data_IF_407587722639
#
_entry.id   IF_407587722639
#
_cell.length_a   1.000
_cell.length_b   1.000
_cell.length_c   1.000
_cell.angle_alpha   90.00
_cell.angle_beta   90.00
_cell.angle_gamma   90.00
#
_symmetry.space_group_name_H-M   'P 1'
#
loop_
_entity.id
_entity.type
_entity.pdbx_description
1 polymer ?
#
# COMPACT_ATOMS: atom_id res chain seq x y z
N UNK A 1 7.41 3.03 3.89
CA UNK A 1 7.11 1.95 2.68
C UNK A 1 5.61 1.52 2.28
N UNK A 2 4.90 1.63 1.09
CA UNK A 2 3.91 1.11 1.01
C UNK A 2 4.02 -0.28 0.59
N UNK A 3 3.69 -1.37 1.24
CA UNK A 3 3.88 -2.98 1.57
C UNK A 3 2.85 -3.68 0.37
N UNK A 4 3.08 -4.49 -0.49
CA UNK A 4 2.17 -4.78 -1.69
C UNK A 4 1.31 -5.64 -1.66
N UNK A 5 0.53 -5.72 -0.90
CA UNK A 5 -0.84 -5.90 -0.45
C UNK A 5 -2.26 -5.20 -1.12
N UNK A 6 -2.38 -5.40 -2.13
CA UNK A 6 -2.99 -4.36 -3.37
C UNK A 6 -4.83 -4.74 -2.93
N UNK A 7 -4.99 -5.80 -2.25
CA UNK A 7 -6.13 -5.72 -1.56
C UNK A 7 -6.25 -5.93 -0.31
N UNK A 8 -5.63 -5.80 0.82
CA UNK A 8 -5.80 -5.25 1.73
C UNK A 8 -5.71 -3.34 2.28
N UNK A 9 -5.31 -2.67 1.30
CA UNK A 9 -5.65 -1.71 1.30
C UNK A 9 -7.06 -0.75 0.95
N UNK A 10 -7.78 -1.97 0.57
CA UNK A 10 -9.36 -1.50 0.35
C UNK A 10 -10.05 -0.71 1.00
N UNK A 11 -11.01 0.39 0.46
CA UNK A 11 -11.79 1.43 1.23
C UNK A 11 -12.64 0.84 2.52
N UNK A 12 -13.04 -0.63 2.30
CA UNK A 12 -13.69 -0.78 3.21
C UNK A 12 -13.35 -1.91 4.38
N UNK A 13 -12.13 -1.86 4.04
CA UNK A 13 -11.01 -2.22 5.42
C UNK A 13 -10.77 -1.48 6.30
N UNK A 14 -11.37 -2.32 7.72
CA UNK A 14 -11.70 -1.61 9.10
C UNK A 14 -10.04 -1.24 9.72
N UNK A 15 -9.31 -2.60 9.60
CA UNK A 15 -7.43 -2.67 10.38
C UNK A 15 -7.20 -1.61 9.40
N UNK A 16 -6.89 -1.46 8.05
CA UNK A 16 -6.44 -0.46 7.35
C UNK A 16 -6.86 0.90 7.47
N UNK A 17 -8.04 1.63 7.61
CA UNK A 17 -8.53 2.76 8.27
C UNK A 17 -7.71 2.77 9.42
N UNK A 18 -7.51 1.66 10.50
CA UNK A 18 -7.43 1.85 11.78
C UNK A 18 -5.77 2.03 12.09
N UNK A 19 -4.65 1.43 11.14
CA UNK A 19 -3.81 2.00 10.53
C UNK A 19 -3.15 3.21 10.06
N UNK A 20 -4.08 3.75 9.06
CA UNK A 20 -3.94 5.07 8.51
C UNK A 20 -4.06 6.09 9.59
N UNK A 21 -5.15 5.84 10.83
CA UNK A 21 -4.86 6.96 11.79
C UNK A 21 -4.23 6.71 12.56
N UNK A 22 -3.47 5.56 13.13
CA UNK A 22 -1.86 5.43 13.83
C UNK A 22 -1.30 6.34 12.96
N UNK A 23 -0.70 5.71 11.63
CA UNK A 23 0.10 7.40 10.85
C UNK A 23 -0.53 8.62 10.60
N UNK A 24 -1.92 8.60 10.80
CA UNK A 24 -1.77 10.39 10.80
C UNK A 24 -1.36 10.97 11.65
N UNK A 25 -1.69 10.38 13.18
CA UNK A 25 -1.46 10.96 14.59
C UNK A 25 0.23 10.75 14.55
N UNK A 26 0.75 9.83 14.22
CA UNK A 26 2.22 9.88 14.10
C UNK A 26 2.76 10.82 13.42
N UNK A 27 2.32 11.24 12.44
CA UNK A 27 3.14 12.43 11.21
C UNK A 27 2.49 13.93 11.77
N UNK A 28 1.35 13.39 12.38
CA UNK A 28 0.44 15.17 12.74
C UNK A 28 0.11 15.59 10.97
N UNK A 29 -0.15 14.74 10.00
CA UNK A 29 -0.59 15.21 8.67
C UNK A 29 -2.23 14.33 8.92
N UNK A 30 -2.68 15.10 7.65
CA UNK A 30 -3.96 14.76 6.65
C UNK A 30 -3.77 13.59 5.99
N UNK A 31 -3.71 12.53 5.50
CA UNK A 31 -4.18 11.83 4.97
C UNK A 31 -5.29 11.86 4.02
N UNK A 32 -5.14 12.01 2.60
CA UNK A 32 -5.99 11.82 1.48
C UNK A 32 -5.88 10.48 0.85
N UNK A 33 -7.12 9.48 0.93
CA UNK A 33 -6.94 8.31 0.19
C UNK A 33 -8.14 8.77 -1.19
N UNK A 34 -7.51 8.39 -2.33
CA UNK A 34 -8.23 8.38 -3.16
C UNK A 34 -7.90 7.24 -3.68
N UNK A 35 -9.16 6.31 -4.04
CA UNK A 35 -9.18 5.29 -4.40
C UNK A 35 -9.55 4.80 -6.13
N UNK A 36 -8.77 3.85 -6.83
CA UNK A 36 -9.18 3.47 -7.87
C UNK A 36 -10.17 2.72 -8.35
N UNK A 37 -11.17 3.08 -9.04
CA UNK A 37 -12.38 2.23 -9.74
C UNK A 37 -12.52 0.60 -9.59
N UNK A 38 -13.55 -0.40 -9.17
CA UNK A 38 -12.90 -1.81 -9.04
C UNK A 38 -12.39 -2.10 -10.83
N UNK A 39 -11.57 -2.97 -10.99
CA UNK A 39 -11.13 -3.65 -12.44
C UNK A 39 -10.53 -2.20 -13.30
N UNK A 40 -10.05 -1.00 -12.70
CA UNK A 40 -9.31 0.00 -12.93
C UNK A 40 -8.06 -0.66 -13.08
N UNK A 41 -7.52 -1.52 -12.43
CA UNK A 41 -5.92 -2.25 -12.32
C UNK A 41 -4.93 -1.44 -13.68
N UNK A 42 -5.66 -1.84 -15.20
CA UNK A 42 -5.22 -1.36 -16.29
C UNK A 42 -4.60 0.27 -15.97
N UNK A 43 -5.29 1.09 -15.34
CA UNK A 43 -5.01 2.45 -15.17
C UNK A 43 -3.73 2.64 -14.30
N UNK A 44 -3.17 1.68 -13.34
CA UNK A 44 -2.50 1.86 -12.22
C UNK A 44 -0.84 1.90 -13.10
N UNK A 45 -0.72 3.15 -12.71
CA UNK A 45 0.71 3.75 -14.05
C UNK A 45 1.93 2.58 -12.89
N UNK A 46 1.78 1.83 -11.45
CA UNK A 46 2.80 1.34 -10.93
C UNK A 46 2.85 0.44 -11.78
N UNK A 47 1.68 -0.68 -11.90
CA UNK A 47 1.42 -1.86 -12.76
C UNK A 47 2.18 -1.87 -13.85
N UNK A 48 2.10 -1.02 -14.90
CA UNK A 48 2.42 -0.43 -16.04
C UNK A 48 4.02 0.26 -16.27
N UNK A 49 4.24 0.64 -15.21
CA UNK A 49 5.94 0.97 -15.30
C UNK A 49 6.84 0.37 -14.08
N UNK A 50 6.73 -0.06 -13.27
CA UNK A 50 7.30 -0.77 -12.56
C UNK A 50 7.11 -2.29 -12.73
N UNK A 51 6.12 -2.82 -12.47
CA UNK A 51 5.72 -3.90 -11.94
C UNK A 51 6.03 -5.18 -13.71
N UNK A 52 5.74 -4.59 -14.74
CA UNK A 52 5.91 -4.88 -15.85
C UNK A 52 7.10 -5.26 -16.33
N UNK A 53 7.83 -4.53 -15.81
CA UNK A 53 9.26 -4.84 -15.98
C UNK A 53 10.10 -5.65 -15.09
N UNK A 54 9.64 -5.74 -13.85
CA UNK A 54 10.01 -6.94 -12.78
C UNK A 54 9.60 -8.08 -13.11
N UNK A 55 8.29 -8.36 -13.88
CA UNK A 55 8.09 -9.68 -14.40
C UNK A 55 8.65 -9.64 -15.76
N UNK A 56 9.31 -8.77 -16.66
CA UNK A 56 9.56 -9.17 -17.76
C UNK A 56 11.35 -10.01 -17.32
N UNK A 57 11.85 -9.07 -16.19
CA UNK A 57 13.29 -9.51 -16.26
C UNK A 57 13.36 -10.53 -15.18
N UNK A 58 12.18 -11.47 -14.39
CA UNK A 58 12.07 -12.24 -13.82
C UNK A 58 11.68 -13.70 -14.76
N UNK A 59 11.53 -13.47 -16.42
CA UNK A 59 10.89 -14.21 -17.26
C UNK A 59 11.66 -15.43 -17.22
N UNK A 60 11.48 -16.59 -17.30
CA UNK A 60 12.69 -17.86 -16.83
C UNK A 60 13.60 -17.91 -15.92
N UNK A 61 13.30 -17.33 -14.99
CA UNK A 61 14.42 -17.30 -13.83
C UNK A 61 13.46 -17.82 -12.61
N UNK A 62 13.71 -19.12 -12.28
CA UNK A 62 13.08 -19.43 -10.60
C UNK A 62 13.73 -18.46 -9.57
N UNK A 63 12.53 -18.58 -8.30
CA UNK A 63 12.63 -17.79 -7.30
C UNK A 63 13.13 -18.70 -6.36
N UNK A 64 13.92 -19.16 -6.37
CA UNK A 64 14.89 -20.51 -5.53
C UNK A 64 15.23 -20.01 -3.99
N UNK A 65 15.25 -18.99 -3.41
CA UNK A 65 15.25 -18.15 -2.40
C UNK A 65 14.84 -16.62 -2.09
N UNK A 66 14.52 -16.07 -1.16
CA UNK A 66 14.52 -14.66 -0.90
C UNK A 66 15.73 -13.84 -1.55
N UNK A 67 16.88 -14.09 -1.13
CA UNK A 67 18.27 -12.98 -1.42
C UNK A 67 18.00 -13.56 -3.37
N UNK A 68 17.83 -14.59 -3.92
CA UNK A 68 17.88 -14.42 -5.67
C UNK A 68 16.15 -13.75 -5.84
N UNK A 69 14.74 -13.69 -4.98
CA UNK A 69 14.38 -12.53 -5.18
C UNK A 69 14.29 -11.03 -5.22
N UNK A 70 15.40 -10.47 -4.35
CA UNK A 70 16.07 -9.38 -4.01
C UNK A 70 16.70 -8.82 -5.01
N UNK A 71 17.48 -9.76 -5.46
CA UNK A 71 18.11 -9.25 -6.73
C UNK A 71 18.18 -9.63 -7.78
N UNK A 72 17.26 -10.08 -8.34
CA UNK A 72 15.93 -10.17 -8.98
C UNK A 72 15.33 -9.16 -9.64
N UNK A 73 14.53 -8.58 -8.43
CA UNK A 73 13.87 -6.83 -8.38
C UNK A 73 15.04 -5.80 -8.89
N UNK A 74 16.15 -5.95 -7.52
CA UNK A 74 17.02 -4.90 -7.59
C UNK A 74 17.87 -4.64 -9.10
N UNK A 75 17.74 -5.81 -9.60
CA UNK A 75 18.69 -6.01 -11.33
C UNK A 75 17.56 -5.19 -12.05
N UNK A 76 16.41 -4.41 -12.17
CA UNK A 76 15.49 -4.21 -12.74
C UNK A 76 15.89 -2.69 -13.17
N UNK A 77 16.00 -2.77 -14.37
CA UNK A 77 16.38 -1.37 -15.19
C UNK A 77 15.77 -1.47 -16.61
N UNK A 78 15.69 -0.34 -16.97
CA UNK A 78 14.89 0.05 -18.28
C UNK A 78 16.49 1.14 -18.93
N UNK A 79 16.37 1.19 -20.76
CA UNK A 79 17.21 2.13 -20.67
C UNK A 79 16.45 3.79 -21.10
N UNK A 80 15.71 3.43 -20.60
CA UNK A 80 14.75 5.07 -20.06
C UNK A 80 14.89 5.46 -18.71
N UNK A 81 15.74 4.70 -18.07
CA UNK A 81 16.40 5.27 -16.84
C UNK A 81 15.42 4.87 -15.27
N UNK A 82 14.73 3.93 -15.52
CA UNK A 82 13.96 2.97 -14.65
C UNK A 82 15.14 2.56 -13.48
N UNK A 83 15.36 2.82 -12.28
CA UNK A 83 16.16 2.13 -11.38
C UNK A 83 15.22 1.20 -10.12
N UNK A 84 15.52 0.13 -10.05
CA UNK A 84 14.68 -0.52 -8.59
C UNK A 84 15.69 -0.69 -7.58
N UNK A 85 15.06 -0.13 -6.19
CA UNK A 85 15.41 -0.61 -5.10
C UNK A 85 14.48 -1.70 -4.34
N UNK A 86 15.46 -3.03 -4.29
CA UNK A 86 14.68 -3.75 -3.41
C UNK A 86 15.16 -4.16 -2.21
N UNK A 87 14.44 -4.55 -0.96
CA UNK A 87 15.21 -4.76 0.26
C UNK A 87 14.67 -5.73 1.07
N UNK A 88 14.96 -6.89 1.84
CA UNK A 88 14.38 -7.27 2.97
C UNK A 88 13.81 -6.81 3.61
N UNK A 89 12.58 -6.85 4.28
CA UNK A 89 11.67 -6.39 5.17
C UNK A 89 11.87 -7.72 6.33
N UNK A 90 12.55 -7.84 7.64
CA UNK A 90 12.36 -8.92 8.60
C UNK A 90 12.00 -8.40 10.14
N UNK A 91 10.94 -7.48 9.74
CA UNK A 91 9.38 -7.08 9.95
C UNK A 91 9.24 -8.18 10.58
N UNK A 92 8.24 -8.77 11.34
CA UNK A 92 7.23 -9.82 12.08
C UNK A 92 6.24 -9.28 11.91
N UNK A 93 5.03 -9.65 11.08
CA UNK A 93 3.91 -9.20 11.21
C UNK A 93 2.82 -10.33 11.49
N UNK A 94 2.21 -9.28 12.93
CA UNK A 94 1.21 -10.47 13.06
C UNK A 94 -0.23 -10.41 12.23
N UNK A 95 -0.75 -12.09 12.14
CA UNK A 95 -1.61 -12.24 11.03
C UNK A 95 -3.14 -12.24 12.03
N UNK A 96 -4.17 -12.02 11.63
CA UNK A 96 -5.44 -12.38 12.11
C UNK A 96 -5.67 -10.90 13.38
N UNK A 97 -5.15 -9.67 13.28
CA UNK A 97 -5.67 -8.85 13.41
C UNK A 97 -6.61 -8.02 13.35
N UNK A 98 -7.81 -7.96 14.43
CA UNK A 98 -8.59 -7.62 14.17
C UNK A 98 -9.11 -6.29 15.00
N UNK A 99 -9.89 -5.05 14.63
CA UNK A 99 -9.82 -4.01 15.26
C UNK A 99 -11.44 -4.25 15.87
N UNK A 100 -11.54 -3.66 17.47
CA UNK A 100 -12.77 -3.62 17.59
C UNK A 100 -14.06 -2.43 17.37
N UNK A 101 -15.14 -2.54 17.48
CA UNK A 101 -15.61 -1.64 17.02
C UNK A 101 -15.43 -0.28 17.27
N UNK A 102 -15.69 -0.06 19.14
CA UNK A 102 -14.80 1.10 19.20
C UNK A 102 -14.13 1.58 18.66
N UNK A 103 -12.89 1.24 19.10
CA UNK A 103 -11.62 1.12 17.79
C UNK A 103 -11.83 1.99 16.62
N UNK A 104 -12.81 1.15 15.76
CA UNK A 104 -13.09 1.97 14.05
C UNK A 104 -13.97 3.16 15.00
N UNK A 105 -15.35 3.47 15.37
CA UNK A 105 -15.48 4.72 15.93
C UNK A 105 -14.34 5.76 16.28
N UNK A 106 -13.98 5.50 16.71
CA UNK A 106 -13.00 6.38 17.22
C UNK A 106 -12.02 7.45 15.52
N UNK A 107 -12.07 6.53 14.91
CA UNK A 107 -11.41 6.89 13.45
C UNK A 107 -11.52 8.57 13.06
N UNK A 108 -10.52 9.59 12.85
CA UNK A 108 -11.44 10.67 12.59
C UNK A 108 -11.60 11.06 10.78
N UNK A 109 -12.61 10.09 10.42
CA UNK A 109 -12.34 9.75 9.05
C UNK A 109 -13.42 10.81 8.36
N UNK A 110 -13.37 11.84 7.35
CA UNK A 110 -14.20 12.48 6.81
C UNK A 110 -14.07 12.13 5.12
N UNK A 111 -15.72 11.70 4.90
CA UNK A 111 -15.62 11.21 3.71
C UNK A 111 -15.52 12.49 2.15
N UNK A 112 -15.11 12.33 1.10
CA UNK A 112 -14.85 13.22 0.13
C UNK A 112 -16.28 13.46 -0.69
N UNK A 113 -16.48 14.66 -1.34
CA UNK A 113 -17.42 14.77 -1.84
C UNK A 113 -17.47 14.52 -3.26
N UNK A 114 -16.29 14.46 -3.83
CA UNK A 114 -16.43 13.28 -5.03
C UNK A 114 -16.45 12.08 -4.29
N UNK A 115 -17.31 10.94 -4.30
CA UNK A 115 -16.81 9.65 -4.69
C UNK A 115 -16.74 9.26 -2.91
N UNK A 116 -17.59 9.79 -2.24
CA UNK A 116 -17.18 9.99 -0.66
C UNK A 116 -17.46 8.21 -0.13
N UNK A 117 -18.46 7.48 -0.76
CA UNK A 117 -18.31 6.19 -0.53
C UNK A 117 -17.14 4.93 -0.14
N UNK A 118 -16.08 5.85 -1.24
CA UNK A 118 -14.65 5.11 -1.22
C UNK A 118 -13.43 5.98 -0.75
N UNK A 119 -13.70 7.40 -1.34
CA UNK A 119 -12.80 8.54 -1.07
C UNK A 119 -12.69 9.16 0.17
N UNK A 120 -12.06 9.10 1.09
CA UNK A 120 -12.39 9.78 2.10
C UNK A 120 -10.51 10.19 2.47
N UNK A 121 -10.59 11.18 4.01
CA UNK A 121 -9.52 11.98 4.71
C UNK A 121 -9.59 11.27 5.96
N UNK A 122 -8.33 11.05 6.33
CA UNK A 122 -8.25 11.01 8.09
C UNK A 122 -7.45 12.15 8.33
N UNK A 123 -7.83 12.41 9.48
CA UNK A 123 -7.40 13.49 10.33
C UNK A 123 -6.31 13.07 11.28
N UNK A 124 -5.36 13.50 11.92
CA UNK A 124 -4.84 13.49 13.16
C UNK A 124 -5.47 13.63 13.68
N UNK A 125 -5.76 12.52 15.32
CA UNK A 125 -6.35 13.08 16.41
C UNK A 125 -5.46 13.95 17.05
N UNK A 126 -5.98 15.10 17.53
CA UNK A 126 -4.94 15.84 18.90
C UNK A 126 -4.75 14.57 20.07
N UNK A 127 -3.57 14.27 20.33
CA UNK A 127 -3.26 13.09 21.47
C UNK A 127 -3.28 14.34 22.68
N UNK A 128 -4.55 15.02 23.63
CA UNK A 128 -4.46 15.76 24.67
C UNK A 128 -3.07 15.47 25.56
#
# INVERSE_FOLDING_TARGET
MTTADWGSNGYRNRLWKLKLQEFADQMGLTVHLCHFPPRTSKWNKIEHRLFCRITRNWRGRPLTSLQVSINLIGSTTTEQGLEVRAQLDQNQYKTGIKGTDEQFNTIALRRQQFHGDWNYQIHPRKTA
#
